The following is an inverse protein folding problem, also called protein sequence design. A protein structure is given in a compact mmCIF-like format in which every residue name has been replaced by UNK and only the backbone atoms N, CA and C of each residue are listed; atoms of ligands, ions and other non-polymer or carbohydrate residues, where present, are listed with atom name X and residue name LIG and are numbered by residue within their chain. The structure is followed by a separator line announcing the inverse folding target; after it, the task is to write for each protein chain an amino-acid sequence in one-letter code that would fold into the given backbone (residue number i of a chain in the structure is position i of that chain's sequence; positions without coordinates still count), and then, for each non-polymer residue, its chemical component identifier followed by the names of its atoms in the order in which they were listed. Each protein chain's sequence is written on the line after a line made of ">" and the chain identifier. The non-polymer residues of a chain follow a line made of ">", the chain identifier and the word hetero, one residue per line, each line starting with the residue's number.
data_IF_662438764810
#
_entry.id   IF_662438764810
#
_cell.length_a   1.000
_cell.length_b   1.000
_cell.length_c   1.000
_cell.angle_alpha   90.00
_cell.angle_beta   90.00
_cell.angle_gamma   90.00
#
_symmetry.space_group_name_H-M   'P 1'
#
loop_
_entity.id
_entity.type
_entity.pdbx_description
1 polymer ?
#
# COMPACT_ATOMS: atom_id res chain seq x y z
N UNK A 1 8.00 1.54 -22.87
CA UNK A 1 8.28 2.00 -21.55
C UNK A 1 7.89 0.40 -21.07
N UNK A 2 9.23 0.23 -20.07
CA UNK A 2 8.64 -1.54 -19.65
C UNK A 2 7.28 -1.46 -18.64
N UNK A 3 6.61 -2.35 -18.56
CA UNK A 3 5.23 -2.33 -17.91
C UNK A 3 5.86 -2.07 -16.13
N UNK A 4 7.16 -2.53 -16.02
CA UNK A 4 7.54 -2.05 -14.66
C UNK A 4 7.47 -0.94 -14.50
N UNK A 5 8.33 -0.15 -15.08
CA UNK A 5 8.29 1.47 -14.75
C UNK A 5 6.64 2.00 -15.20
N UNK A 6 5.87 1.20 -15.90
CA UNK A 6 4.73 2.34 -16.03
C UNK A 6 4.06 2.32 -14.65
N UNK A 7 4.06 0.71 -14.24
CA UNK A 7 3.49 0.90 -12.44
C UNK A 7 4.14 0.91 -11.55
N UNK A 8 5.63 1.60 -11.67
CA UNK A 8 6.30 2.24 -10.65
C UNK A 8 5.93 3.78 -10.65
N UNK A 9 5.71 4.31 -11.67
CA UNK A 9 5.11 5.96 -12.36
C UNK A 9 3.95 5.66 -11.40
N UNK A 10 2.88 5.09 -11.68
CA UNK A 10 1.53 5.43 -11.30
C UNK A 10 1.31 5.23 -9.65
N UNK A 11 2.31 4.45 -8.78
CA UNK A 11 2.34 4.27 -8.02
C UNK A 11 3.17 5.60 -7.55
N UNK A 12 4.24 6.56 -7.68
CA UNK A 12 4.61 7.67 -7.77
C UNK A 12 3.87 8.66 -7.36
N UNK A 13 2.66 8.55 -8.12
CA UNK A 13 1.74 9.40 -8.84
C UNK A 13 1.16 9.33 -7.29
N UNK A 14 0.47 8.10 -6.77
CA UNK A 14 -0.65 7.53 -6.10
C UNK A 14 -0.19 8.01 -4.41
N UNK A 15 1.30 7.97 -4.12
CA UNK A 15 2.12 8.60 -3.19
C UNK A 15 1.65 10.08 -3.58
N UNK A 16 2.13 10.83 -4.26
CA UNK A 16 2.17 12.29 -4.02
C UNK A 16 0.50 12.75 -3.75
N UNK A 17 -0.42 11.91 -4.82
CA UNK A 17 -1.63 12.38 -4.39
C UNK A 17 -2.27 12.23 -2.84
N UNK A 18 -1.16 11.40 -2.46
CA UNK A 18 -1.85 10.44 -0.69
C UNK A 18 -1.13 12.25 0.20
N UNK A 19 -0.11 11.96 0.07
CA UNK A 19 0.67 13.35 0.84
C UNK A 19 0.42 14.31 0.61
N UNK A 20 -0.34 14.72 -0.90
CA UNK A 20 -0.83 16.40 -1.18
C UNK A 20 -2.13 16.31 -0.38
N UNK A 21 -3.09 15.42 -0.44
CA UNK A 21 -4.42 14.90 0.44
C UNK A 21 -4.48 15.10 1.86
N UNK A 22 -3.18 14.28 2.43
CA UNK A 22 -2.86 14.37 3.77
C UNK A 22 -2.34 16.35 4.37
N UNK A 23 -1.82 16.87 3.39
CA UNK A 23 -1.42 17.99 3.69
C UNK A 23 -2.62 18.86 3.92
N UNK A 24 -3.72 18.55 2.83
CA UNK A 24 -5.10 19.71 2.81
C UNK A 24 -5.97 19.70 4.45
N UNK A 25 -5.60 18.36 5.08
CA UNK A 25 -7.07 17.97 6.28
C UNK A 25 -6.61 18.80 7.12
N UNK A 26 -7.54 19.33 7.79
CA UNK A 26 -7.72 20.36 8.97
C UNK A 26 -7.06 19.10 10.27
N UNK A 27 -7.57 18.04 9.81
CA UNK A 27 -7.20 17.36 11.44
C UNK A 27 -5.86 16.10 10.92
N UNK A 28 -4.97 16.35 11.03
CA UNK A 28 -3.70 15.49 10.20
C UNK A 28 -3.82 14.36 10.87
N UNK A 29 -3.79 14.16 12.51
CA UNK A 29 -3.82 13.05 13.39
C UNK A 29 -4.75 11.68 13.36
N UNK A 30 -5.87 12.37 12.35
CA UNK A 30 -7.44 11.22 13.01
C UNK A 30 -7.08 10.63 11.72
N UNK A 31 -7.05 11.36 10.49
CA UNK A 31 -6.70 11.43 9.18
C UNK A 31 -5.38 10.30 9.08
N UNK A 32 -4.37 10.54 9.51
CA UNK A 32 -3.22 9.73 9.72
C UNK A 32 -3.22 7.65 10.16
N UNK A 33 -4.15 8.33 11.63
CA UNK A 33 -4.53 7.02 12.02
C UNK A 33 -5.71 6.08 11.29
N UNK A 34 -6.41 7.29 10.16
CA UNK A 34 -7.27 6.11 9.60
C UNK A 34 -6.87 5.36 8.58
N UNK A 35 -5.59 5.95 7.80
CA UNK A 35 -4.99 5.73 6.84
C UNK A 35 -3.73 4.36 7.04
N UNK A 36 -3.30 4.36 8.38
CA UNK A 36 -2.53 3.43 8.81
C UNK A 36 -3.42 2.22 9.71
N UNK A 37 -4.65 2.63 9.95
CA UNK A 37 -5.53 1.56 9.79
C UNK A 37 -5.73 0.77 9.01
N UNK A 38 -6.36 1.82 8.02
CA UNK A 38 -6.66 1.31 6.91
C UNK A 38 -5.89 0.43 6.10
N UNK A 39 -4.64 0.60 5.55
CA UNK A 39 -3.63 -0.04 4.86
C UNK A 39 -3.06 -1.61 5.99
N UNK A 40 -3.32 -1.74 6.70
CA UNK A 40 -2.97 -2.96 7.48
C UNK A 40 -4.59 -4.24 7.77
N UNK A 41 -5.73 -2.88 7.81
CA UNK A 41 -6.96 -3.77 7.22
C UNK A 41 -7.24 -4.45 6.00
N UNK A 42 -6.53 -3.43 4.88
CA UNK A 42 -6.28 -4.08 3.35
C UNK A 42 -5.54 -5.25 3.14
N UNK A 43 -4.23 -5.02 4.14
CA UNK A 43 -3.22 -6.35 3.64
C UNK A 43 -3.54 -7.89 4.17
N UNK A 44 -4.32 -7.82 5.61
CA UNK A 44 -4.89 -8.56 5.40
C UNK A 44 -5.77 -9.64 4.83
N UNK A 45 -6.73 -9.05 4.23
CA UNK A 45 -7.69 -9.53 3.03
C UNK A 45 -6.75 -10.08 1.77
N UNK A 46 -5.91 -8.76 1.72
CA UNK A 46 -4.99 -9.06 0.21
C UNK A 46 -3.91 -10.45 0.72
N UNK A 47 -3.05 -10.84 1.40
CA UNK A 47 -2.93 -11.61 1.67
C UNK A 47 -3.48 -13.16 1.23
N UNK A 48 -4.71 -13.35 2.13
CA UNK A 48 -5.33 -14.73 1.74
C UNK A 48 -5.82 -14.42 0.24
N UNK A 49 -6.08 -13.11 -1.09
CA UNK A 49 -6.34 -13.57 -1.85
C UNK A 49 -5.45 -13.52 -2.91
N UNK A 50 -4.09 -13.49 -2.76
CA UNK A 50 -2.98 -13.80 -3.06
C UNK A 50 -2.92 -14.98 -3.30
N UNK A 51 -2.70 -15.51 -1.90
CA UNK A 51 -2.31 -16.74 -1.61
C UNK A 51 -3.28 -17.72 -2.63
N UNK A 52 -4.45 -17.58 -2.53
CA UNK A 52 -5.52 -18.18 -3.14
C UNK A 52 -5.01 -17.54 -5.00
N UNK A 53 -3.92 -17.21 -5.23
CA UNK A 53 -3.80 -16.94 -6.22
C UNK A 53 -2.49 -17.41 -6.72
N UNK A 54 -1.85 -18.34 -5.59
CA UNK A 54 -0.70 -18.88 -5.73
C UNK A 54 0.14 -17.51 -5.54
N UNK A 55 0.09 -16.84 -5.20
CA UNK A 55 0.85 -15.47 -4.53
C UNK A 55 1.46 -15.43 -3.27
N UNK A 56 2.43 -15.75 -2.83
CA UNK A 56 3.01 -15.23 -1.57
C UNK A 56 3.14 -13.86 -1.17
N UNK A 57 2.01 -13.31 -0.68
CA UNK A 57 2.39 -12.25 0.36
C UNK A 57 2.71 -12.30 1.94
N UNK A 58 4.34 -12.23 2.43
CA UNK A 58 4.46 -12.73 3.53
C UNK A 58 4.20 -11.45 4.36
N UNK A 59 3.14 -11.91 5.62
CA UNK A 59 2.68 -10.72 6.72
C UNK A 59 3.37 -10.80 7.72
N UNK A 60 4.61 -10.16 7.67
CA UNK A 60 5.54 -9.94 8.71
C UNK A 60 5.53 -8.37 9.31
N UNK A 61 6.60 -8.00 10.25
CA UNK A 61 6.45 -6.80 10.71
C UNK A 61 6.74 -5.69 9.52
N UNK A 62 7.70 -5.89 8.78
CA UNK A 62 8.61 -5.08 7.49
C UNK A 62 6.80 -4.84 6.83
N UNK A 63 5.99 -5.75 6.44
CA UNK A 63 5.20 -5.60 5.66
C UNK A 63 3.85 -4.49 6.27
N UNK A 64 3.68 -5.01 7.65
CA UNK A 64 2.81 -4.46 8.36
C UNK A 64 3.52 -2.99 8.78
N UNK A 65 4.59 -2.64 8.87
CA UNK A 65 5.23 -1.18 9.22
C UNK A 65 4.74 -0.22 7.95
N UNK A 66 5.18 -1.39 7.03
CA UNK A 66 5.03 -0.51 5.57
C UNK A 66 3.73 -0.16 4.81
N UNK A 67 2.84 -0.70 5.51
CA UNK A 67 1.18 -0.84 5.30
C UNK A 67 0.85 0.17 5.99
N UNK A 68 1.09 0.52 7.65
CA UNK A 68 1.17 1.46 8.34
C UNK A 68 1.41 2.61 7.57
N UNK A 69 2.70 2.65 7.21
CA UNK A 69 4.02 4.10 6.71
C UNK A 69 2.92 4.63 6.01
N UNK A 70 2.50 3.81 4.88
CA UNK A 70 1.76 4.32 3.45
C UNK A 70 0.74 3.75 3.43
N UNK A 71 -0.35 3.45 3.95
CA UNK A 71 -1.61 2.96 4.49
C UNK A 71 -2.25 2.24 3.08
N UNK A 72 -3.22 2.23 2.42
CA UNK A 72 -3.03 1.36 1.06
C UNK A 72 -2.75 1.30 0.04
N UNK A 73 -1.95 2.88 -0.34
CA UNK A 73 -0.97 2.64 -1.44
C UNK A 73 0.51 1.76 -1.11
N UNK A 74 0.95 1.99 0.53
CA UNK A 74 1.22 0.82 0.98
C UNK A 74 1.48 -0.43 0.37
N UNK A 75 0.26 -1.54 0.25
CA UNK A 75 0.13 -2.45 0.26
C UNK A 75 -0.51 -2.87 -1.24
N UNK A 76 -0.99 -1.78 -1.87
CA UNK A 76 -0.93 -2.08 -3.62
C UNK A 76 0.38 -2.14 -4.25
N UNK A 77 1.71 -1.65 -3.32
CA UNK A 77 3.13 -1.78 -4.16
C UNK A 77 3.27 -3.09 -3.60
N UNK A 78 3.32 -3.77 -2.64
CA UNK A 78 4.01 -5.05 -2.19
C UNK A 78 2.99 -5.85 -2.67
N UNK A 79 1.49 -5.78 -3.29
CA UNK A 79 0.71 -6.96 -3.96
C UNK A 79 1.44 -6.63 -5.62
N UNK A 80 1.85 -5.46 -5.66
CA UNK A 80 2.68 -5.50 -7.21
C UNK A 80 4.36 -6.09 -7.17
N UNK A 81 4.95 -5.84 -6.29
CA UNK A 81 6.00 -6.43 -5.53
C UNK A 81 5.90 -8.31 -6.05
N UNK A 82 4.97 -8.45 -5.70
CA UNK A 82 4.78 -9.91 -5.28
C UNK A 82 4.15 -10.77 -6.90
N UNK A 83 3.71 -9.94 -7.80
CA UNK A 83 3.80 -10.33 -8.85
C UNK A 83 4.49 -10.06 -9.91
N UNK A 84 6.05 -9.28 -9.52
CA UNK A 84 6.80 -8.80 -10.82
C UNK A 84 7.98 -9.73 -10.13
N UNK A 85 8.20 -10.75 -8.93
CA UNK A 85 9.22 -11.33 -8.71
C UNK A 85 8.72 -12.79 -8.40
#
# INVERSE_FOLDING_TARGET
>A
MNIQNLLYTICIIFIIINIMYYRTRAHKWTSGLIGMGSGVAVLIPLHYLLEMSGLSLAINYFTILFSMAFGIPGVIFMMIDSILF
#
